data_IF_172828909390
#
_entry.id   IF_172828909390
#
_cell.length_a   1.000
_cell.length_b   1.000
_cell.length_c   1.000
_cell.angle_alpha   90.00
_cell.angle_beta   90.00
_cell.angle_gamma   90.00
#
_symmetry.space_group_name_H-M   'P 1'
#
loop_
_entity.id
_entity.type
_entity.pdbx_description
1 polymer ?
#
# COMPACT_ATOMS: atom_id res chain seq x y z
N UNK A 1 89.77 28.69 13.46
CA UNK A 1 89.68 27.13 12.99
C UNK A 1 88.41 27.02 13.51
N UNK A 2 87.64 26.29 12.78
CA UNK A 2 86.17 26.38 12.70
C UNK A 2 85.56 25.31 13.70
N UNK A 3 85.15 24.91 14.57
CA UNK A 3 84.26 23.27 15.17
C UNK A 3 82.91 23.16 15.20
N UNK A 4 82.76 23.14 13.98
CA UNK A 4 80.92 22.91 14.48
C UNK A 4 80.54 21.20 14.86
N UNK A 5 79.87 21.46 15.53
CA UNK A 5 79.01 20.22 16.40
C UNK A 5 78.11 19.85 15.68
N UNK A 6 77.88 18.41 15.54
CA UNK A 6 77.16 17.57 14.52
C UNK A 6 75.53 17.62 15.43
N UNK A 7 74.36 17.72 14.47
CA UNK A 7 73.09 17.55 14.73
C UNK A 7 72.62 15.73 15.57
N UNK A 8 72.29 15.23 16.32
CA UNK A 8 71.98 14.08 16.54
C UNK A 8 70.77 13.55 16.08
N UNK A 9 70.23 12.83 14.69
CA UNK A 9 68.82 12.59 14.56
C UNK A 9 68.51 11.50 15.29
N UNK A 10 67.10 11.93 15.47
CA UNK A 10 66.20 10.20 16.80
C UNK A 10 65.90 9.75 15.64
N UNK A 11 66.18 8.48 15.38
CA UNK A 11 65.28 7.36 14.97
C UNK A 11 64.02 7.08 16.13
N UNK A 12 62.80 6.63 15.45
CA UNK A 12 61.55 6.38 16.11
C UNK A 12 61.87 4.77 15.89
N UNK A 13 61.42 3.80 17.22
CA UNK A 13 61.50 2.79 17.36
C UNK A 13 60.40 1.93 16.59
N UNK A 14 60.75 0.58 16.14
CA UNK A 14 59.84 -0.05 15.18
C UNK A 14 58.53 -0.42 16.94
N UNK A 15 57.22 -0.09 16.55
CA UNK A 15 56.29 -1.18 17.88
C UNK A 15 56.62 -2.94 16.92
N UNK A 16 55.86 -3.99 18.59
CA UNK A 16 56.43 -5.11 17.94
C UNK A 16 55.09 -5.74 17.47
N UNK A 17 55.34 -6.89 16.57
CA UNK A 17 54.37 -7.54 15.82
C UNK A 17 53.78 -8.70 17.14
N UNK A 18 52.80 -8.45 17.24
CA UNK A 18 52.20 -9.67 18.70
C UNK A 18 51.23 -10.77 17.76
N UNK A 19 51.33 -11.24 17.42
CA UNK A 19 50.35 -12.81 16.96
C UNK A 19 49.03 -12.90 16.94
N UNK A 20 48.66 -13.76 15.81
CA UNK A 20 47.20 -14.34 15.80
C UNK A 20 46.62 -14.86 17.09
N UNK A 21 45.38 -14.60 17.23
CA UNK A 21 44.26 -15.82 18.43
C UNK A 21 43.54 -15.82 17.02
N UNK A 22 42.95 -17.32 17.34
CA UNK A 22 41.52 -17.61 16.23
C UNK A 22 40.91 -17.29 17.38
N UNK A 23 39.67 -16.62 16.80
CA UNK A 23 38.37 -16.35 16.69
C UNK A 23 37.41 -16.68 15.75
N UNK A 24 36.90 -17.65 16.22
CA UNK A 24 35.57 -18.36 15.58
C UNK A 24 34.42 -17.24 15.11
N UNK A 25 34.59 -17.50 13.61
CA UNK A 25 33.43 -17.06 12.68
C UNK A 25 31.97 -16.92 12.90
N UNK A 26 32.23 -16.28 14.64
CA UNK A 26 30.29 -16.21 14.90
C UNK A 26 29.54 -15.71 13.64
N UNK A 27 28.69 -16.26 12.91
CA UNK A 27 27.61 -15.66 12.06
C UNK A 27 27.04 -14.26 12.24
N UNK A 28 27.33 -13.30 11.54
CA UNK A 28 26.73 -12.03 12.11
C UNK A 28 24.91 -12.51 12.35
N UNK A 29 24.31 -12.25 13.27
CA UNK A 29 22.84 -11.94 13.92
C UNK A 29 22.44 -11.18 13.04
N UNK A 30 21.56 -10.65 12.41
CA UNK A 30 21.00 -10.00 11.38
C UNK A 30 20.71 -8.97 12.48
N UNK A 31 21.57 -8.32 12.83
CA UNK A 31 21.15 -7.11 13.01
C UNK A 31 20.09 -6.54 12.29
N UNK A 32 18.93 -5.69 12.96
CA UNK A 32 17.85 -5.44 11.99
C UNK A 32 18.08 -3.70 12.04
N UNK A 33 18.90 -3.65 11.16
CA UNK A 33 19.43 -2.17 10.27
C UNK A 33 17.89 -1.34 10.59
N UNK A 34 18.01 -0.49 11.27
CA UNK A 34 17.24 0.49 11.65
C UNK A 34 16.93 1.16 10.11
N UNK A 35 16.02 0.75 9.21
CA UNK A 35 15.42 1.03 7.77
C UNK A 35 15.02 2.67 7.83
N UNK A 36 16.42 4.02 7.00
CA UNK A 36 16.40 5.00 6.68
C UNK A 36 15.10 5.58 6.28
N UNK A 37 14.06 5.58 7.07
CA UNK A 37 13.01 6.49 6.52
C UNK A 37 12.39 7.34 5.15
N UNK A 38 12.84 6.55 4.01
CA UNK A 38 12.65 7.17 2.53
C UNK A 38 12.30 6.29 1.48
N UNK A 39 13.22 5.28 1.78
CA UNK A 39 12.48 4.12 0.38
C UNK A 39 11.24 3.79 0.57
N UNK A 40 10.40 4.09 -0.51
CA UNK A 40 9.66 2.85 -0.63
C UNK A 40 9.48 1.63 -1.55
N UNK A 41 8.70 0.63 -0.39
CA UNK A 41 8.88 -0.66 -0.90
C UNK A 41 7.98 -0.75 -1.82
N UNK A 42 8.75 -1.45 -2.90
CA UNK A 42 7.99 -1.82 -4.36
C UNK A 42 7.39 -3.14 -4.16
N UNK A 43 5.99 -3.19 -3.97
CA UNK A 43 5.21 -3.84 -3.75
C UNK A 43 4.65 -4.62 -5.05
N UNK A 44 5.31 -6.12 -5.51
CA UNK A 44 5.07 -6.66 -6.86
C UNK A 44 3.96 -7.08 -6.91
N UNK A 45 2.68 -6.63 -6.85
CA UNK A 45 1.00 -7.31 -7.17
C UNK A 45 1.01 -8.06 -8.57
N UNK A 46 1.72 -7.56 -9.83
CA UNK A 46 1.72 -8.70 -10.71
C UNK A 46 2.18 -10.31 -10.07
N UNK A 47 3.16 -9.89 -9.07
CA UNK A 47 3.50 -11.67 -8.72
C UNK A 47 2.47 -12.39 -8.26
N UNK A 48 1.56 -11.70 -7.93
CA UNK A 48 0.36 -12.29 -6.77
C UNK A 48 -1.07 -11.80 -7.34
N UNK A 49 -1.05 -12.24 -8.98
CA UNK A 49 -2.28 -11.68 -9.46
C UNK A 49 -3.58 -10.66 -8.73
N UNK A 50 -3.01 -9.61 -8.55
CA UNK A 50 -3.98 -9.10 -7.39
C UNK A 50 -4.59 -7.86 -8.64
N UNK A 51 -5.08 -7.22 -8.52
CA UNK A 51 -6.16 -6.59 -9.38
C UNK A 51 -7.51 -5.91 -9.06
N UNK A 52 -7.73 -4.47 -9.22
CA UNK A 52 -9.09 -4.54 -8.33
C UNK A 52 -10.21 -4.93 -9.84
N UNK A 53 -10.92 -5.65 -9.71
CA UNK A 53 -12.16 -6.07 -10.15
C UNK A 53 -13.24 -4.99 -8.96
N UNK A 54 -14.15 -4.26 -9.69
CA UNK A 54 -15.05 -3.46 -9.21
C UNK A 54 -16.30 -3.89 -8.14
N UNK A 55 -16.26 -5.63 -8.15
CA UNK A 55 -17.42 -5.75 -7.27
C UNK A 55 -17.01 -6.40 -6.03
N UNK A 56 -15.41 -6.12 -5.62
CA UNK A 56 -14.56 -7.31 -4.75
C UNK A 56 -13.73 -6.21 -4.06
N UNK A 57 -13.92 -4.80 -3.79
CA UNK A 57 -13.23 -4.13 -3.47
C UNK A 57 -12.39 -4.56 -2.04
N UNK A 58 -12.96 -4.90 -1.38
CA UNK A 58 -12.74 -5.31 -0.22
C UNK A 58 -12.14 -6.47 0.54
N UNK A 59 -12.54 -7.88 -0.66
CA UNK A 59 -10.91 -8.70 -0.80
C UNK A 59 -10.25 -8.35 -1.50
N UNK A 60 -10.16 -7.24 -2.78
CA UNK A 60 -8.55 -6.34 -3.11
C UNK A 60 -7.95 -6.15 -2.05
N UNK A 61 -8.70 -4.85 -1.16
CA UNK A 61 -7.92 -4.34 0.10
C UNK A 61 -7.57 -5.31 0.99
N UNK A 62 -7.92 -6.50 1.52
CA UNK A 62 -7.12 -7.37 2.36
C UNK A 62 -5.60 -8.51 1.80
N UNK A 63 -5.96 -8.22 0.41
CA UNK A 63 -4.94 -9.23 -0.62
C UNK A 63 -3.76 -8.15 -0.68
N UNK A 64 -3.89 -6.71 -0.38
CA UNK A 64 -2.60 -6.02 -0.80
C UNK A 64 -2.05 -5.65 0.34
N UNK A 65 -2.90 -5.15 1.71
CA UNK A 65 -2.10 -5.35 2.59
C UNK A 65 -1.82 -6.80 3.33
N UNK A 66 -2.02 -7.98 2.99
CA UNK A 66 -1.17 -9.24 2.86
C UNK A 66 0.04 -9.24 2.52
N UNK A 67 0.05 -8.76 1.29
CA UNK A 67 1.25 -8.87 0.15
C UNK A 67 2.29 -7.58 0.58
N UNK A 68 1.63 -6.40 1.19
CA UNK A 68 2.47 -5.07 1.52
C UNK A 68 3.01 -6.42 2.83
N UNK A 69 2.33 -6.61 3.55
CA UNK A 69 3.41 -7.06 4.93
C UNK A 69 4.12 -8.56 4.79
N UNK A 70 4.24 -9.25 3.61
CA UNK A 70 4.74 -9.99 3.16
C UNK A 70 5.92 -9.70 2.64
N UNK A 71 5.53 -8.68 1.71
CA UNK A 71 6.76 -7.54 1.51
C UNK A 71 7.92 -6.78 1.96
N UNK A 72 7.20 -6.39 3.34
CA UNK A 72 8.08 -5.80 4.80
C UNK A 72 7.75 -4.08 4.24
N UNK A 73 6.17 -3.95 3.56
CA UNK A 73 5.97 -2.74 3.56
C UNK A 73 4.66 -2.18 4.30
N UNK A 74 4.65 -1.29 4.44
CA UNK A 74 3.24 -0.32 4.97
C UNK A 74 2.09 0.50 4.35
N UNK A 75 1.20 0.86 4.75
CA UNK A 75 -0.11 1.15 4.63
C UNK A 75 0.22 2.51 3.15
N UNK A 76 1.84 3.47 3.41
CA UNK A 76 1.99 3.98 2.42
C UNK A 76 3.03 4.00 1.29
N UNK A 77 3.53 2.46 1.33
CA UNK A 77 3.98 2.18 0.40
C UNK A 77 2.65 1.63 -0.81
N UNK A 78 1.34 0.93 -0.07
CA UNK A 78 0.10 0.57 -1.04
C UNK A 78 -0.26 1.62 -1.62
N UNK A 79 -0.68 3.06 -0.77
CA UNK A 79 -1.54 3.89 -1.14
C UNK A 79 -0.36 4.70 -2.54
N UNK A 80 0.74 4.87 -2.57
CA UNK A 80 1.37 5.43 -3.58
C UNK A 80 1.34 4.32 -4.63
N UNK A 81 1.55 3.10 -4.65
CA UNK A 81 1.18 2.50 -6.18
C UNK A 81 -0.27 1.56 -6.63
N UNK A 82 -1.17 1.53 -5.16
CA UNK A 82 -2.55 0.90 -5.78
C UNK A 82 -2.93 1.58 -6.89
N UNK A 83 -3.06 2.67 -7.63
CA UNK A 83 -3.44 3.35 -8.61
C UNK A 83 -2.63 2.33 -9.76
N UNK A 84 -1.49 1.58 -9.61
CA UNK A 84 -1.17 0.93 -10.79
C UNK A 84 -1.74 -0.50 -10.71
N UNK A 85 -2.84 -0.74 -9.92
CA UNK A 85 -2.91 -2.17 -10.21
C UNK A 85 -4.43 -2.27 -10.15
N UNK A 86 -4.98 -1.29 -10.94
CA UNK A 86 -5.89 -1.67 -12.11
C UNK A 86 -5.58 -1.84 -13.43
N UNK A 87 -6.72 -2.48 -14.10
CA UNK A 87 -6.37 -3.12 -15.74
C UNK A 87 -6.66 -1.77 -16.30
N UNK A 88 -7.86 -0.95 -15.48
CA UNK A 88 -8.52 0.11 -15.81
C UNK A 88 -8.40 1.37 -15.19
N UNK A 89 -8.55 2.54 -16.85
CA UNK A 89 -7.96 3.58 -16.45
C UNK A 89 -9.13 4.59 -15.45
N UNK A 90 -9.91 4.29 -15.60
CA UNK A 90 -11.13 4.93 -14.79
C UNK A 90 -10.83 4.94 -13.36
N UNK A 91 -10.80 2.95 -13.24
CA UNK A 91 -10.75 2.98 -11.75
C UNK A 91 -9.05 3.63 -11.42
N UNK A 92 -8.19 3.40 -12.10
CA UNK A 92 -7.13 4.35 -11.82
C UNK A 92 -7.57 5.81 -11.13
N UNK A 93 -8.08 6.40 -12.96
CA UNK A 93 -8.54 8.18 -12.20
C UNK A 93 -9.28 8.25 -10.84
N UNK A 94 -10.21 7.25 -10.78
CA UNK A 94 -11.03 7.49 -9.54
C UNK A 94 -10.00 7.45 -8.41
N UNK A 95 -9.40 6.71 -8.52
CA UNK A 95 -8.30 6.04 -6.96
C UNK A 95 -7.55 7.55 -6.99
N UNK A 96 -6.94 8.23 -7.58
CA UNK A 96 -6.42 9.47 -7.52
C UNK A 96 -7.11 10.25 -6.91
N UNK A 97 -8.36 10.48 -7.19
CA UNK A 97 -9.19 11.22 -6.91
C UNK A 97 -10.01 11.05 -5.22
N UNK A 98 -9.36 10.07 -4.98
CA UNK A 98 -10.27 9.97 -3.59
C UNK A 98 -9.01 11.16 -2.50
N UNK A 99 -9.80 10.99 -1.73
CA UNK A 99 -9.52 12.23 -0.58
C UNK A 99 -8.18 11.47 0.29
N UNK A 100 -8.41 10.22 0.34
CA UNK A 100 -7.34 9.44 1.45
C UNK A 100 -6.20 9.17 0.21
N UNK A 101 -6.44 9.35 -1.09
CA UNK A 101 -4.93 9.04 -1.76
C UNK A 101 -4.16 10.55 -2.36
N UNK A 102 -4.76 11.55 -2.05
CA UNK A 102 -4.57 12.79 -2.21
C UNK A 102 -3.66 13.11 -1.16
N UNK A 103 -4.25 12.70 0.87
CA UNK A 103 -3.82 12.85 1.71
C UNK A 103 -2.23 11.52 2.05
N UNK A 104 -2.36 10.79 1.12
CA UNK A 104 -1.30 9.63 1.83
C UNK A 104 -2.08 8.76 2.47
N UNK A 105 -2.90 9.16 3.35
CA UNK A 105 -3.81 8.22 4.00
C UNK A 105 -4.12 6.76 3.70
N UNK A 106 -3.73 5.83 3.90
CA UNK A 106 -4.07 4.04 3.81
C UNK A 106 -5.55 4.22 3.96
N UNK A 107 -5.51 4.43 5.65
CA UNK A 107 -6.74 4.40 6.43
C UNK A 107 -8.46 4.75 5.69
N UNK A 108 -7.57 6.03 5.24
CA UNK A 108 -8.54 7.08 4.43
C UNK A 108 -9.21 6.36 3.40
N UNK A 109 -8.45 5.98 2.33
CA UNK A 109 -8.26 5.42 1.28
C UNK A 109 -8.96 4.34 1.24
N UNK A 110 -8.76 3.37 2.16
CA UNK A 110 -9.98 2.23 2.53
C UNK A 110 -11.20 2.67 2.87
N UNK A 111 -11.54 3.81 3.44
CA UNK A 111 -12.67 4.16 3.39
C UNK A 111 -13.51 4.86 2.45
N UNK A 112 -12.91 5.69 1.32
CA UNK A 112 -13.27 5.95 0.04
C UNK A 112 -13.62 4.66 -1.11
N UNK A 113 -12.50 4.16 -0.78
CA UNK A 113 -12.80 2.61 -1.85
C UNK A 113 -13.90 1.91 -1.66
N UNK A 114 -14.13 1.55 -0.18
CA UNK A 114 -15.02 0.77 0.50
C UNK A 114 -16.34 1.83 -0.16
N UNK A 115 -16.87 3.03 -0.03
CA UNK A 115 -17.70 3.58 0.06
C UNK A 115 -18.29 3.87 -1.45
N UNK A 116 -17.62 3.74 -2.47
CA UNK A 116 -17.47 4.04 -3.99
C UNK A 116 -17.33 2.47 -4.90
N UNK A 117 -16.50 1.20 -4.26
CA UNK A 117 -16.58 0.08 -4.97
C UNK A 117 -17.33 -1.22 -3.97
N UNK A 118 -17.55 -0.72 -2.66
CA UNK A 118 -17.65 -1.26 -1.49
C UNK A 118 -19.19 -1.92 -1.68
N UNK A 119 -19.18 -3.73 -1.71
CA UNK A 119 -20.37 -3.87 -1.43
C UNK A 119 -21.16 -3.22 -0.22
N UNK A 120 -22.39 -2.98 -1.08
CA UNK A 120 -23.56 -1.85 -0.78
C UNK A 120 -24.21 -2.59 1.34
N UNK A 121 -23.46 -2.16 1.86
CA UNK A 121 -24.30 -2.59 2.99
C UNK A 121 -25.70 -2.91 3.16
N UNK A 122 -26.17 -4.04 4.07
CA UNK A 122 -27.77 -4.72 3.47
C UNK A 122 -28.38 -3.80 3.59
N UNK A 123 -28.84 -2.46 4.01
CA UNK A 123 -29.84 -1.45 3.83
C UNK A 123 -29.73 -0.90 2.06
N UNK A 124 -28.49 -0.94 1.79
CA UNK A 124 -28.28 -0.35 0.41
C UNK A 124 -28.83 -1.69 -0.63
N UNK A 125 -28.78 -2.86 -0.32
CA UNK A 125 -29.29 -3.87 -1.40
C UNK A 125 -30.33 -4.54 -1.89
N UNK A 126 -30.96 -3.87 -2.94
CA UNK A 126 -32.33 -4.60 -3.63
C UNK A 126 -31.71 -6.04 -3.44
N UNK A 127 -32.71 -7.10 -2.63
CA UNK A 127 -32.94 -8.27 -2.67
C UNK A 127 -33.01 -8.74 -4.59
N UNK A 128 -32.27 -9.91 -4.88
CA UNK A 128 -33.67 -10.16 -6.27
C UNK A 128 -34.87 -10.09 -6.17
N UNK A 129 -35.09 -10.84 -5.21
CA UNK A 129 -36.81 -10.52 -4.86
C UNK A 129 -37.41 -9.32 -4.54
N UNK A 130 -36.70 -8.35 -4.30
CA UNK A 130 -37.06 -6.94 -4.39
C UNK A 130 -37.30 -6.09 -5.51
N UNK A 131 -36.31 -6.93 -6.45
CA UNK A 131 -36.22 -6.29 -7.99
C UNK A 131 -37.93 -7.04 -8.62
N UNK A 132 -37.82 -7.94 -8.04
CA UNK A 132 -39.32 -8.58 -8.58
C UNK A 132 -40.71 -8.21 -7.81
N UNK A 133 -40.59 -7.97 -6.92
CA UNK A 133 -41.81 -7.09 -6.09
C UNK A 133 -41.54 -5.63 -6.61
N UNK A 134 -40.59 -5.15 -6.84
CA UNK A 134 -40.74 -3.51 -6.89
C UNK A 134 -41.60 -3.63 -8.66
N UNK A 135 -41.13 -4.57 -10.01
CA UNK A 135 -41.77 -5.06 -10.69
C UNK A 135 -43.20 -5.25 -10.88
N UNK A 136 -43.15 -6.09 -9.72
CA UNK A 136 -45.04 -6.48 -9.26
C UNK A 136 -46.07 -5.27 -8.79
N UNK A 137 -45.33 -4.41 -8.59
CA UNK A 137 -45.83 -3.44 -7.45
C UNK A 137 -46.31 -2.46 -8.61
N UNK A 138 -45.20 -1.62 -9.21
CA UNK A 138 -45.55 -0.84 -10.36
C UNK A 138 -46.52 -1.24 -11.79
N UNK A 139 -46.03 -2.73 -11.64
CA UNK A 139 -47.41 -3.03 -12.64
C UNK A 139 -49.02 -3.30 -12.13
N UNK A 140 -48.77 -3.56 -10.74
CA UNK A 140 -50.43 -3.35 -9.94
C UNK A 140 -50.63 -1.95 -10.19
N UNK A 141 -49.88 -1.33 -10.04
CA UNK A 141 -50.34 0.81 -9.94
C UNK A 141 -50.41 1.10 -11.13
N UNK A 142 -50.43 -0.31 -12.50
CA UNK A 142 -50.37 0.54 -13.47
C UNK A 142 -49.47 1.21 -14.06
N UNK A 143 -47.86 1.18 -13.84
CA UNK A 143 -46.99 1.67 -14.45
C UNK A 143 -46.60 2.96 -13.78
N UNK A 144 -45.55 3.91 -14.22
CA UNK A 144 -44.97 4.62 -13.25
C UNK A 144 -46.20 5.98 -14.19
N UNK A 145 -47.09 6.62 -13.90
CA UNK A 145 -47.55 7.97 -14.67
C UNK A 145 -46.75 9.08 -14.27
N UNK A 146 -46.51 9.43 -13.39
CA UNK A 146 -45.94 10.94 -13.71
C UNK A 146 -44.01 11.16 -12.71
N UNK A 147 -44.01 12.16 -13.30
CA UNK A 147 -42.23 12.42 -12.83
C UNK A 147 -41.77 12.50 -11.25
N UNK A 148 -43.07 12.69 -10.63
CA UNK A 148 -42.49 12.11 -9.24
C UNK A 148 -42.55 11.00 -9.09
N UNK A 149 -43.56 10.26 -9.52
CA UNK A 149 -43.51 8.51 -9.27
C UNK A 149 -42.14 7.70 -9.75
N UNK A 150 -41.71 8.98 -11.11
CA UNK A 150 -40.39 7.94 -12.27
C UNK A 150 -39.22 8.20 -11.13
N UNK A 151 -39.29 9.54 -10.42
CA UNK A 151 -37.71 9.86 -9.83
C UNK A 151 -37.71 9.07 -8.57
N UNK A 152 -38.91 8.63 -8.05
CA UNK A 152 -38.59 7.53 -6.50
C UNK A 152 -38.45 6.20 -7.02
N UNK A 153 -38.82 5.67 -8.40
CA UNK A 153 -38.37 4.43 -9.15
C UNK A 153 -36.82 4.40 -9.14
N UNK A 154 -36.59 5.52 -9.21
CA UNK A 154 -35.24 5.68 -10.51
C UNK A 154 -33.71 6.19 -9.04
N UNK A 155 -34.60 6.34 -8.34
CA UNK A 155 -33.77 6.85 -7.15
C UNK A 155 -32.99 8.56 -7.16
#
# INVERSE_FOLDING_TARGET
MTSSTPFTLHRPNPLPKSNNIHAQASSPLQQKIPRNSTTIVKIRSKNYNVWLVGKEVERFIKRVENIAEIEGGSGRDIERQISFWTKDQEISYHIKGMHGYETGNWKQLKLDMKGRWGTATPERRYKISSITQLFKNIQQEGGIRNVTQYRTFVG
#
